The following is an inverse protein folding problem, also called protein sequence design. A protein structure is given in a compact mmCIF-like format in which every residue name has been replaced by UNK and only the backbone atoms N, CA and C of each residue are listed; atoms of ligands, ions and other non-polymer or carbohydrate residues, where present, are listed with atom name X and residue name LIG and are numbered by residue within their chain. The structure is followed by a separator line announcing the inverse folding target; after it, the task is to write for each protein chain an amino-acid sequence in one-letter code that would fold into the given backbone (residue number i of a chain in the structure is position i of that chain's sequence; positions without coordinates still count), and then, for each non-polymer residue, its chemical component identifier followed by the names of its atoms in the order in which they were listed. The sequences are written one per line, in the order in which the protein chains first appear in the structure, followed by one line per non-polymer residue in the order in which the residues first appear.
data_IF_804204778904
#
_entry.id   IF_804204778904
#
_cell.length_a   1.000
_cell.length_b   1.000
_cell.length_c   1.000
_cell.angle_alpha   90.00
_cell.angle_beta   90.00
_cell.angle_gamma   90.00
#
_symmetry.space_group_name_H-M   'P 1'
#
loop_
_entity.id
_entity.type
_entity.pdbx_description
1 polymer ?
#
# COMPACT_ATOMS: atom_id res chain seq x y z
N UNK A 1 -13.55 -26.91 79.75
CA UNK A 1 -12.70 -28.81 78.98
C UNK A 1 -13.86 -29.17 79.59
N UNK A 2 -15.14 -29.01 78.09
CA UNK A 2 -16.31 -29.62 78.35
C UNK A 2 -16.54 -30.76 77.44
N UNK A 3 -17.13 -31.61 77.60
CA UNK A 3 -17.14 -32.86 76.56
C UNK A 3 -17.57 -32.81 75.03
N UNK A 4 -16.86 -32.95 73.69
CA UNK A 4 -17.08 -32.91 72.83
C UNK A 4 -17.70 -33.92 72.25
N UNK A 5 -18.80 -33.90 71.93
CA UNK A 5 -19.44 -34.70 71.45
C UNK A 5 -18.76 -36.27 70.78
N UNK A 6 -18.83 -37.32 71.20
CA UNK A 6 -17.88 -38.41 70.38
C UNK A 6 -17.99 -38.92 68.89
N UNK A 7 -19.55 -38.82 68.51
CA UNK A 7 -20.33 -39.35 67.40
C UNK A 7 -20.43 -37.54 66.65
N UNK A 8 -20.18 -37.57 65.17
CA UNK A 8 -19.85 -36.92 63.88
C UNK A 8 -21.54 -37.10 63.68
N UNK A 9 -22.35 -35.81 63.62
CA UNK A 9 -23.30 -36.08 63.51
C UNK A 9 -23.27 -35.90 61.45
N UNK A 10 -24.77 -36.39 60.83
CA UNK A 10 -24.73 -36.54 59.42
C UNK A 10 -25.56 -35.29 58.72
N UNK A 11 -24.81 -34.92 57.90
CA UNK A 11 -25.36 -33.32 57.29
C UNK A 11 -26.37 -34.18 56.01
N UNK A 12 -27.76 -33.08 56.42
CA UNK A 12 -28.83 -33.78 55.04
C UNK A 12 -28.86 -32.72 53.87
N UNK A 13 -28.84 -31.86 54.39
CA UNK A 13 -28.22 -30.72 53.11
C UNK A 13 -27.23 -29.90 53.68
N UNK A 14 -26.69 -29.42 52.76
CA UNK A 14 -26.12 -29.81 50.98
C UNK A 14 -25.58 -31.43 51.51
N UNK A 15 -25.86 -32.10 50.47
CA UNK A 15 -25.17 -33.22 50.73
C UNK A 15 -24.20 -33.86 50.31
N UNK A 16 -23.34 -32.83 49.39
CA UNK A 16 -21.69 -32.63 49.26
C UNK A 16 -21.70 -31.10 48.78
N UNK A 17 -20.52 -30.73 48.83
CA UNK A 17 -19.87 -29.09 48.43
C UNK A 17 -20.82 -28.91 47.50
N UNK A 18 -21.41 -27.99 47.58
CA UNK A 18 -22.53 -26.67 46.75
C UNK A 18 -22.18 -26.12 46.49
N UNK A 19 -21.47 -25.67 44.68
CA UNK A 19 -21.38 -24.37 43.92
C UNK A 19 -22.58 -23.74 43.27
N UNK A 20 -22.59 -22.58 43.54
CA UNK A 20 -23.93 -21.52 42.97
C UNK A 20 -23.42 -20.09 42.51
N UNK A 21 -23.99 -20.15 41.10
CA UNK A 21 -23.71 -19.06 40.44
C UNK A 21 -24.57 -18.13 40.92
N UNK A 22 -23.77 -17.15 41.36
CA UNK A 22 -25.07 -15.90 41.04
C UNK A 22 -24.91 -14.64 40.59
N UNK A 23 -25.56 -13.60 40.31
CA UNK A 23 -25.29 -12.22 40.29
C UNK A 23 -25.56 -11.24 40.99
N UNK A 24 -25.06 -10.06 40.93
CA UNK A 24 -25.27 -9.13 41.63
C UNK A 24 -26.31 -8.66 42.39
N UNK A 25 -26.87 -8.23 43.47
CA UNK A 25 -27.92 -7.73 43.96
C UNK A 25 -29.21 -8.98 44.02
N UNK A 26 -28.90 -9.79 44.20
CA UNK A 26 -29.86 -11.62 44.69
C UNK A 26 -29.71 -11.44 46.16
N UNK A 27 -30.71 -11.82 46.87
CA UNK A 27 -31.09 -12.57 48.36
C UNK A 27 -30.22 -13.60 47.51
N UNK A 28 -29.68 -14.60 49.25
CA UNK A 28 -29.28 -15.73 48.72
C UNK A 28 -29.66 -16.41 50.19
N UNK A 29 -30.53 -17.66 50.40
CA UNK A 29 -30.24 -18.44 51.77
C UNK A 29 -29.81 -19.93 51.41
N UNK A 30 -28.56 -19.74 52.27
CA UNK A 30 -27.81 -20.75 52.76
C UNK A 30 -28.67 -21.95 53.55
N UNK A 31 -28.75 -23.09 53.44
CA UNK A 31 -29.63 -23.94 54.67
C UNK A 31 -28.69 -25.34 54.73
N UNK A 32 -28.25 -25.24 55.95
CA UNK A 32 -27.89 -26.69 56.44
C UNK A 32 -28.24 -27.12 57.27
N UNK A 33 -29.02 -28.23 57.19
CA UNK A 33 -29.86 -29.14 57.96
C UNK A 33 -28.85 -30.61 58.49
N UNK A 34 -28.77 -30.92 59.86
CA UNK A 34 -27.94 -31.84 60.44
C UNK A 34 -29.20 -33.17 61.19
N UNK A 35 -28.75 -34.10 60.94
CA UNK A 35 -29.78 -35.07 61.85
C UNK A 35 -28.48 -35.45 63.06
N UNK A 36 -29.54 -35.59 64.07
CA UNK A 36 -28.89 -35.56 65.72
C UNK A 36 -30.07 -36.69 66.00
N UNK A 37 -29.34 -37.73 66.95
CA UNK A 37 -29.74 -39.14 67.68
C UNK A 37 -29.88 -38.02 69.00
N UNK A 38 -31.15 -38.60 69.43
CA UNK A 38 -31.48 -38.11 71.15
C UNK A 38 -31.00 -38.85 71.86
N UNK A 39 -30.34 -39.88 71.73
CA UNK A 39 -29.65 -40.38 73.16
C UNK A 39 -28.85 -39.88 73.91
N UNK A 40 -27.93 -38.85 73.37
CA UNK A 40 -26.85 -38.11 74.07
C UNK A 40 -27.56 -36.47 74.51
N UNK A 41 -26.96 -36.36 75.97
CA UNK A 41 -27.11 -34.70 76.75
C UNK A 41 -26.44 -33.84 75.88
N UNK A 42 -26.40 -33.53 74.21
CA UNK A 42 -25.51 -32.54 74.15
C UNK A 42 -26.60 -32.12 73.08
N UNK A 43 -26.25 -30.58 72.98
CA UNK A 43 -26.98 -29.81 71.74
C UNK A 43 -25.97 -29.17 71.49
N UNK A 44 -25.91 -29.44 70.03
CA UNK A 44 -24.41 -28.41 69.48
C UNK A 44 -25.28 -27.58 68.64
N UNK A 45 -24.07 -26.72 68.70
CA UNK A 45 -24.66 -25.37 68.40
C UNK A 45 -24.03 -24.96 67.06
N UNK A 46 -25.24 -24.35 65.92
CA UNK A 46 -24.79 -24.75 64.37
C UNK A 46 -23.86 -23.40 64.72
N UNK A 47 -22.42 -23.12 63.60
CA UNK A 47 -21.42 -21.91 63.47
C UNK A 47 -21.28 -21.86 62.10
N UNK A 48 -21.21 -20.74 61.72
CA UNK A 48 -21.32 -19.72 60.63
C UNK A 48 -19.78 -19.74 60.20
N UNK A 49 -18.96 -19.71 58.88
CA UNK A 49 -17.73 -18.79 58.66
C UNK A 49 -17.44 -18.64 57.06
N UNK A 50 -17.41 -17.46 56.89
CA UNK A 50 -16.95 -17.30 55.39
C UNK A 50 -15.25 -16.90 55.44
N UNK A 51 -14.93 -17.83 54.43
CA UNK A 51 -13.51 -17.74 53.89
C UNK A 51 -12.73 -18.04 55.40
N UNK A 52 -13.20 -18.67 56.25
CA UNK A 52 -12.28 -19.35 57.47
C UNK A 52 -12.55 -18.21 58.04
N UNK A 53 -13.29 -17.57 58.44
CA UNK A 53 -13.42 -16.17 59.04
C UNK A 53 -14.86 -16.86 60.00
N UNK A 54 -15.07 -16.28 61.20
CA UNK A 54 -15.82 -16.60 62.23
C UNK A 54 -17.15 -15.47 61.78
N UNK A 55 -18.45 -15.84 61.45
CA UNK A 55 -19.41 -14.97 61.09
C UNK A 55 -20.15 -14.31 62.65
N UNK A 56 -19.55 -12.96 62.94
CA UNK A 56 -20.18 -11.93 64.34
C UNK A 56 -21.35 -12.38 64.21
N UNK A 57 -22.30 -11.85 65.47
CA UNK A 57 -23.84 -11.65 65.79
C UNK A 57 -24.63 -10.77 64.99
N UNK A 58 -24.02 -10.09 64.36
CA UNK A 58 -24.82 -9.42 63.55
C UNK A 58 -25.15 -9.83 62.10
N UNK A 59 -25.28 -11.17 61.86
CA UNK A 59 -24.99 -11.86 60.66
C UNK A 59 -26.99 -11.99 60.64
N UNK A 60 -27.62 -12.74 60.10
CA UNK A 60 -29.20 -12.80 60.00
C UNK A 60 -28.84 -14.58 59.56
N UNK A 61 -29.01 -15.40 61.26
CA UNK A 61 -28.92 -16.30 60.95
C UNK A 61 -30.59 -16.90 61.98
N UNK A 62 -31.14 -17.65 60.97
CA UNK A 62 -32.24 -18.27 61.64
C UNK A 62 -31.77 -20.20 62.26
N UNK A 63 -31.83 -20.05 63.38
CA UNK A 63 -31.99 -21.72 63.71
C UNK A 63 -33.29 -22.46 64.46
N UNK A 64 -33.60 -23.33 63.58
CA UNK A 64 -34.34 -24.32 63.88
C UNK A 64 -34.37 -25.64 64.51
N UNK A 65 -34.98 -25.75 65.55
CA UNK A 65 -34.77 -27.86 65.84
C UNK A 65 -36.20 -28.56 65.52
N UNK A 66 -36.61 -29.09 64.64
CA UNK A 66 -37.41 -30.36 64.31
C UNK A 66 -37.29 -31.09 64.73
N UNK A 67 -38.42 -31.73 65.73
CA UNK A 67 -38.15 -33.34 65.89
C UNK A 67 -38.82 -34.07 64.63
N UNK A 68 -37.54 -34.76 64.12
CA UNK A 68 -38.30 -36.18 63.57
C UNK A 68 -38.74 -37.11 63.91
N UNK A 69 -38.58 -37.63 64.71
CA UNK A 69 -39.13 -39.08 65.46
C UNK A 69 -39.18 -39.24 66.94
N UNK A 70 -39.43 -40.16 67.79
CA UNK A 70 -39.13 -40.10 69.06
C UNK A 70 -37.92 -39.86 69.84
N UNK A 71 -36.55 -40.89 68.60
CA UNK A 71 -35.38 -40.82 68.86
C UNK A 71 -34.23 -39.67 68.02
N UNK A 72 -34.94 -38.88 67.24
CA UNK A 72 -34.44 -38.41 65.80
C UNK A 72 -34.90 -37.06 66.11
N UNK A 73 -33.90 -35.99 66.08
CA UNK A 73 -33.70 -34.31 65.93
C UNK A 73 -33.09 -34.12 64.75
N UNK A 74 -33.96 -33.22 63.90
CA UNK A 74 -33.07 -32.38 63.11
C UNK A 74 -33.12 -31.06 63.49
N UNK A 75 -31.87 -30.41 63.16
CA UNK A 75 -31.38 -29.07 63.24
C UNK A 75 -30.71 -28.51 62.02
N UNK A 76 -32.18 -27.01 61.71
CA UNK A 76 -31.91 -26.47 60.07
C UNK A 76 -31.56 -25.25 60.85
N UNK A 77 -30.47 -24.45 60.38
CA UNK A 77 -29.38 -23.16 60.21
C UNK A 77 -29.56 -22.47 58.62
N UNK A 78 -30.41 -21.34 59.33
CA UNK A 78 -30.15 -21.26 57.61
C UNK A 78 -29.33 -19.58 57.78
N UNK A 79 -28.73 -19.35 56.84
CA UNK A 79 -27.99 -17.71 56.84
C UNK A 79 -28.98 -17.55 55.38
N UNK A 80 -29.13 -15.64 55.63
CA UNK A 80 -29.42 -15.20 54.74
C UNK A 80 -28.58 -13.90 54.63
N UNK A 81 -27.82 -14.04 53.12
CA UNK A 81 -26.63 -13.41 52.36
C UNK A 81 -27.46 -12.28 51.63
N UNK A 82 -27.02 -11.19 51.53
CA UNK A 82 -27.22 -9.85 50.49
C UNK A 82 -25.93 -10.25 49.74
N UNK A 83 -26.29 -10.24 48.29
CA UNK A 83 -25.22 -9.98 47.63
C UNK A 83 -24.79 -8.53 46.74
N UNK A 84 -24.34 -7.90 48.07
CA UNK A 84 -24.78 -6.53 47.49
C UNK A 84 -23.51 -5.99 46.25
N UNK A 85 -21.93 -6.91 47.44
CA UNK A 85 -20.51 -5.98 46.90
C UNK A 85 -19.94 -7.90 46.48
N UNK A 86 -19.00 -7.16 45.99
CA UNK A 86 -17.85 -8.58 45.18
C UNK A 86 -17.16 -9.21 46.52
N UNK A 87 -17.25 -8.83 47.76
CA UNK A 87 -16.52 -8.98 48.60
C UNK A 87 -18.00 -9.68 48.95
N UNK A 88 -18.53 -10.09 48.66
CA UNK A 88 -19.44 -11.13 49.60
C UNK A 88 -19.71 -12.23 48.98
N UNK A 89 -19.73 -12.73 47.64
CA UNK A 89 -18.97 -13.83 47.00
C UNK A 89 -17.73 -14.34 47.84
N UNK A 90 -17.96 -15.93 48.35
CA UNK A 90 -16.89 -15.92 48.64
C UNK A 90 -17.22 -18.16 48.86
N UNK A 91 -16.47 -18.80 50.08
CA UNK A 91 -16.44 -19.91 50.55
C UNK A 91 -17.60 -19.99 51.72
N UNK A 92 -18.64 -20.22 51.97
CA UNK A 92 -19.59 -20.54 53.32
C UNK A 92 -18.96 -22.08 53.78
N UNK A 93 -18.79 -21.78 55.36
CA UNK A 93 -18.83 -22.87 55.56
C UNK A 93 -19.87 -23.25 57.14
N UNK A 94 -20.80 -24.43 57.20
CA UNK A 94 -21.80 -24.60 58.18
C UNK A 94 -20.98 -25.69 58.95
N UNK A 95 -20.82 -25.61 60.11
CA UNK A 95 -19.97 -26.62 61.78
C UNK A 95 -21.14 -26.66 62.53
N UNK A 96 -20.55 -28.21 62.18
CA UNK A 96 -21.77 -28.53 63.13
C UNK A 96 -21.32 -30.00 64.34
N UNK A 97 -20.74 -29.51 65.17
CA UNK A 97 -20.01 -30.52 66.37
C UNK A 97 -18.60 -30.53 65.48
N UNK A 98 -18.31 -31.78 64.54
CA UNK A 98 -17.30 -32.58 63.79
C UNK A 98 -17.51 -32.14 62.62
N UNK A 99 -18.93 -32.01 61.97
CA UNK A 99 -19.12 -32.43 60.18
C UNK A 99 -19.01 -31.10 60.09
N UNK A 100 -18.94 -30.71 59.06
CA UNK A 100 -18.77 -29.60 58.14
C UNK A 100 -19.26 -29.38 56.57
N UNK A 101 -20.07 -28.69 56.30
CA UNK A 101 -20.64 -28.28 54.39
C UNK A 101 -20.42 -26.93 54.63
N UNK A 102 -19.99 -26.75 53.53
CA UNK A 102 -19.48 -26.39 52.04
C UNK A 102 -20.68 -25.47 50.96
N UNK A 103 -20.73 -24.44 50.73
CA UNK A 103 -21.23 -23.43 50.06
C UNK A 103 -19.99 -22.38 49.25
N UNK A 104 -19.86 -22.50 47.64
CA UNK A 104 -18.98 -21.62 47.31
C UNK A 104 -20.15 -20.62 46.49
N UNK A 105 -20.18 -19.45 46.77
CA UNK A 105 -20.45 -18.58 46.14
C UNK A 105 -19.73 -17.52 45.13
N UNK A 106 -20.06 -18.21 43.26
CA UNK A 106 -19.49 -17.71 42.20
C UNK A 106 -20.35 -16.58 41.69
N UNK A 107 -19.74 -15.38 41.66
CA UNK A 107 -20.37 -14.59 40.34
C UNK A 107 -20.70 -14.86 39.06
N UNK A 108 -21.86 -14.99 38.65
CA UNK A 108 -22.12 -15.11 37.79
C UNK A 108 -21.68 -13.78 36.08
N UNK A 109 -20.59 -14.16 35.66
CA UNK A 109 -20.35 -13.26 34.59
C UNK A 109 -21.09 -12.90 33.07
N UNK A 110 -21.53 -11.81 33.83
CA UNK A 110 -23.01 -11.44 32.46
C UNK A 110 -21.40 -11.16 31.11
N UNK A 111 -21.95 -11.98 30.36
CA UNK A 111 -21.11 -11.14 28.95
C UNK A 111 -21.97 -10.54 28.46
N UNK A 112 -20.65 -9.70 28.72
CA UNK A 112 -21.35 -7.99 28.03
C UNK A 112 -21.04 -8.38 26.42
N UNK A 113 -22.02 -8.05 25.41
CA UNK A 113 -22.22 -7.70 23.87
C UNK A 113 -20.77 -6.78 23.70
N UNK A 114 -20.47 -6.08 24.81
CA UNK A 114 -19.75 -4.23 24.54
C UNK A 114 -18.41 -5.22 23.89
N UNK A 115 -17.23 -6.02 24.51
CA UNK A 115 -16.21 -6.58 23.42
C UNK A 115 -16.76 -6.48 22.51
N UNK A 116 -17.68 -7.46 21.53
CA UNK A 116 -17.98 -8.20 20.69
C UNK A 116 -18.41 -6.94 19.34
N UNK A 117 -19.18 -5.96 20.11
CA UNK A 117 -19.54 -4.88 19.44
C UNK A 117 -18.14 -3.41 19.25
N UNK A 118 -17.09 -3.81 20.21
CA UNK A 118 -15.94 -3.38 19.82
C UNK A 118 -15.46 -3.68 18.60
N UNK A 119 -14.65 -5.26 19.04
CA UNK A 119 -14.06 -5.90 17.78
C UNK A 119 -15.07 -5.64 16.53
N UNK A 120 -16.52 -5.66 16.89
CA UNK A 120 -16.84 -5.66 15.09
C UNK A 120 -16.50 -4.24 14.55
N UNK A 121 -16.61 -3.20 15.55
CA UNK A 121 -16.21 -1.81 14.80
C UNK A 121 -14.80 -1.16 14.49
N UNK A 122 -13.89 -2.07 15.42
CA UNK A 122 -12.70 -2.11 14.62
C UNK A 122 -12.26 -2.90 13.22
N UNK A 123 -12.91 -3.86 13.07
CA UNK A 123 -13.19 -4.67 11.40
C UNK A 123 -13.51 -3.78 10.41
N UNK A 124 -15.16 -3.54 10.80
CA UNK A 124 -15.27 -2.26 10.03
C UNK A 124 -14.16 -1.26 9.48
N UNK A 125 -13.65 -0.66 10.74
CA UNK A 125 -12.93 0.13 10.34
C UNK A 125 -11.70 0.13 9.21
N UNK A 126 -11.23 -1.21 9.75
CA UNK A 126 -10.22 -1.75 8.70
C UNK A 126 -10.12 -1.85 7.58
N UNK A 127 -11.91 -2.35 7.12
CA UNK A 127 -12.43 -2.73 6.08
C UNK A 127 -12.27 -1.04 4.99
N UNK A 128 -12.60 -0.07 6.00
CA UNK A 128 -12.89 1.15 5.29
C UNK A 128 -11.78 1.84 4.67
N UNK A 129 -10.45 1.45 5.90
CA UNK A 129 -9.31 2.11 5.64
C UNK A 129 -8.61 1.28 4.62
N UNK A 130 -8.58 -0.32 3.95
CA UNK A 130 -8.45 -0.75 3.14
C UNK A 130 -9.13 -0.71 1.89
N UNK A 131 -10.61 -0.45 2.17
CA UNK A 131 -11.22 0.19 0.92
C UNK A 131 -10.63 1.81 0.23
N UNK A 132 -10.53 2.54 1.36
CA UNK A 132 -10.31 3.71 1.05
C UNK A 132 -8.47 3.94 0.69
N UNK A 133 -7.83 3.12 1.36
CA UNK A 133 -6.17 2.83 0.33
C UNK A 133 -6.39 2.20 -1.01
N UNK A 134 -6.76 1.16 -1.25
CA UNK A 134 -7.48 0.37 -1.94
C UNK A 134 -8.03 1.39 -3.59
N UNK A 135 -8.57 1.95 -3.01
CA UNK A 135 -9.21 3.41 -4.53
C UNK A 135 -8.01 4.33 -4.62
N UNK A 136 -7.78 5.00 -3.42
CA UNK A 136 -6.40 6.00 -3.65
C UNK A 136 -5.23 5.00 -4.42
N UNK A 137 -5.06 3.66 -4.16
CA UNK A 137 -3.50 3.28 -4.63
C UNK A 137 -3.89 2.37 -5.85
N UNK A 138 -5.37 2.10 -6.38
CA UNK A 138 -5.18 0.95 -7.30
C UNK A 138 -4.45 1.45 -8.89
N UNK A 139 -4.78 2.47 -9.11
CA UNK A 139 -3.60 3.16 -10.13
C UNK A 139 -2.14 2.77 -10.17
N UNK A 140 -1.40 3.21 -8.96
CA UNK A 140 -0.33 2.94 -8.39
C UNK A 140 -0.34 1.17 -8.12
N UNK A 141 -0.84 0.64 -7.73
CA UNK A 141 -0.63 -0.56 -7.86
C UNK A 141 -0.91 -1.51 -8.89
N UNK A 142 -1.69 -1.14 -9.95
CA UNK A 142 -1.70 -1.26 -10.92
C UNK A 142 -0.42 -1.52 -12.30
N UNK A 143 0.12 -0.05 -11.91
CA UNK A 143 0.96 -0.06 -12.31
C UNK A 143 2.57 -0.86 -11.98
N UNK A 144 2.38 -1.09 -10.93
CA UNK A 144 3.43 -1.73 -10.02
C UNK A 144 3.72 -3.05 -10.92
N UNK A 145 2.15 -3.92 -10.59
CA UNK A 145 2.03 -5.31 -11.27
C UNK A 145 2.45 -5.11 -12.48
N UNK A 146 2.10 -4.28 -13.88
CA UNK A 146 2.33 -4.09 -14.71
C UNK A 146 4.17 -3.76 -15.09
N UNK A 147 4.73 -3.01 -14.07
CA UNK A 147 6.15 -2.44 -14.37
C UNK A 147 6.85 -3.99 -13.52
N UNK A 148 6.88 -4.92 -12.71
CA UNK A 148 7.15 -6.35 -12.06
C UNK A 148 6.65 -7.41 -13.46
N UNK A 149 5.66 -7.74 -13.86
CA UNK A 149 5.03 -9.21 -14.54
C UNK A 149 4.52 -9.12 -15.85
N UNK A 150 4.42 -7.25 -16.54
CA UNK A 150 4.05 -7.23 -17.54
C UNK A 150 4.90 -7.52 -19.00
N UNK A 151 4.54 -8.10 -20.11
CA UNK A 151 5.08 -8.33 -21.09
C UNK A 151 6.17 -7.35 -21.48
N UNK A 152 7.33 -7.69 -22.27
CA UNK A 152 8.13 -6.32 -22.78
C UNK A 152 7.92 -6.09 -24.01
N UNK A 153 7.45 -5.13 -24.84
CA UNK A 153 7.44 -5.19 -26.05
C UNK A 153 8.74 -4.16 -26.59
N UNK A 154 9.89 -4.82 -26.21
CA UNK A 154 11.84 -4.14 -26.41
C UNK A 154 12.00 -4.66 -27.50
N UNK A 155 11.49 -6.17 -28.18
CA UNK A 155 12.14 -6.29 -29.60
C UNK A 155 11.23 -5.71 -31.17
N UNK A 156 10.17 -5.56 -31.09
CA UNK A 156 9.43 -5.13 -31.93
C UNK A 156 9.97 -4.39 -33.61
N UNK A 157 10.79 -4.10 -33.57
CA UNK A 157 11.67 -2.96 -34.17
C UNK A 157 11.28 -1.72 -34.52
N UNK A 158 10.57 -1.31 -33.90
CA UNK A 158 9.85 -0.07 -33.47
C UNK A 158 10.81 1.32 -32.95
N UNK A 159 10.65 2.36 -32.89
CA UNK A 159 11.74 2.96 -32.90
C UNK A 159 11.20 3.98 -31.77
N UNK A 160 9.94 4.59 -31.65
CA UNK A 160 9.20 5.45 -30.65
C UNK A 160 8.24 4.55 -29.69
N UNK A 161 8.38 4.67 -29.00
CA UNK A 161 7.25 4.63 -27.33
C UNK A 161 5.20 5.07 -28.04
N UNK A 162 5.63 6.30 -28.21
CA UNK A 162 4.50 6.75 -29.06
C UNK A 162 4.03 7.79 -29.61
N UNK A 163 3.71 8.04 -30.88
CA UNK A 163 3.17 9.04 -31.64
C UNK A 163 1.98 10.14 -30.86
N UNK A 164 2.44 11.36 -30.94
CA UNK A 164 1.62 12.16 -30.40
C UNK A 164 0.87 12.70 -31.97
N UNK A 165 -0.35 13.52 -31.93
CA UNK A 165 -0.94 14.45 -32.62
C UNK A 165 -1.55 15.11 -32.03
N UNK A 166 -1.67 16.13 -32.47
CA UNK A 166 -2.53 17.17 -31.78
C UNK A 166 -2.84 18.66 -33.02
N UNK A 167 -3.59 19.83 -32.55
CA UNK A 167 -4.02 20.56 -33.46
C UNK A 167 -3.15 21.76 -33.31
N UNK A 168 -2.94 22.03 -35.47
CA UNK A 168 -1.99 23.22 -35.34
C UNK A 168 -1.84 24.56 -34.62
N UNK A 169 -3.28 24.65 -33.65
CA UNK A 169 -2.76 25.72 -32.07
C UNK A 169 -2.05 25.97 -31.24
N UNK A 170 -1.72 27.10 -31.33
CA UNK A 170 -0.71 27.12 -30.15
C UNK A 170 -0.82 26.79 -28.77
N UNK A 171 -1.90 26.61 -28.60
CA UNK A 171 -2.11 26.68 -26.85
C UNK A 171 -1.87 24.88 -27.08
N UNK A 172 -1.84 23.72 -28.37
CA UNK A 172 -2.13 22.76 -28.36
C UNK A 172 -0.64 22.50 -28.42
N UNK A 173 -0.20 23.21 -29.12
CA UNK A 173 1.58 22.92 -29.59
C UNK A 173 2.35 23.05 -28.12
N UNK A 174 1.90 24.03 -27.38
CA UNK A 174 1.76 24.51 -26.03
C UNK A 174 2.14 23.24 -24.91
N UNK A 175 0.80 23.17 -25.02
CA UNK A 175 0.54 21.98 -24.02
C UNK A 175 1.53 20.69 -24.65
N UNK A 176 1.59 20.31 -25.53
CA UNK A 176 1.89 18.97 -25.99
C UNK A 176 3.70 19.22 -25.48
N UNK A 177 4.18 20.21 -25.92
CA UNK A 177 5.88 20.87 -25.95
C UNK A 177 6.24 21.14 -24.35
N UNK A 178 5.59 21.68 -23.98
CA UNK A 178 5.63 22.07 -22.36
C UNK A 178 5.50 21.25 -21.45
N UNK A 179 3.94 20.31 -21.67
CA UNK A 179 3.60 19.17 -20.37
C UNK A 179 3.81 18.19 -20.80
N UNK A 180 3.15 17.82 -22.18
CA UNK A 180 3.18 16.18 -22.51
C UNK A 180 4.55 15.52 -22.49
N UNK A 181 5.39 16.44 -23.16
CA UNK A 181 6.94 15.67 -23.58
C UNK A 181 7.47 15.77 -22.78
N UNK A 182 7.82 17.16 -21.74
CA UNK A 182 8.80 16.87 -20.84
C UNK A 182 8.54 15.81 -19.73
N UNK A 183 7.27 15.55 -19.07
CA UNK A 183 6.77 14.29 -18.26
C UNK A 183 6.62 13.14 -18.76
N UNK A 184 7.02 12.97 -20.02
CA UNK A 184 7.15 11.54 -20.66
C UNK A 184 8.36 11.13 -21.33
N UNK A 185 9.14 12.21 -21.34
CA UNK A 185 10.67 12.08 -21.92
C UNK A 185 11.50 12.38 -20.69
N UNK A 186 11.35 13.45 -19.80
CA UNK A 186 12.57 13.42 -18.55
C UNK A 186 11.89 12.67 -17.76
N UNK A 187 11.03 12.70 -17.50
CA UNK A 187 10.30 12.03 -15.82
C UNK A 187 10.16 10.29 -16.09
N UNK A 188 9.39 9.75 -17.28
CA UNK A 188 9.00 8.76 -17.63
C UNK A 188 10.65 7.92 -18.49
N UNK A 189 11.03 8.49 -19.13
CA UNK A 189 11.98 8.31 -19.95
C UNK A 189 11.19 7.49 -21.16
N UNK A 190 9.97 7.96 -21.80
CA UNK A 190 9.69 6.90 -23.27
C UNK A 190 10.17 7.98 -24.52
N UNK A 191 10.05 7.37 -24.98
CA UNK A 191 10.64 8.61 -26.22
C UNK A 191 9.21 8.05 -27.87
N UNK A 192 9.03 10.04 -27.68
CA UNK A 192 7.99 10.21 -28.14
C UNK A 192 8.58 10.78 -29.73
N UNK A 193 7.25 10.68 -30.61
CA UNK A 193 7.51 11.49 -31.94
C UNK A 193 6.94 12.04 -32.06
N UNK A 194 7.06 13.59 -32.03
CA UNK A 194 6.06 14.72 -32.33
C UNK A 194 6.61 14.81 -33.68
N UNK A 195 5.73 15.40 -34.63
CA UNK A 195 5.58 16.30 -35.80
C UNK A 195 5.99 17.32 -36.01
N UNK A 196 6.73 18.13 -35.49
CA UNK A 196 7.52 19.46 -35.99
C UNK A 196 7.02 19.69 -37.57
N UNK A 197 6.95 18.85 -38.49
CA UNK A 197 7.08 19.66 -39.65
C UNK A 197 5.46 19.35 -40.35
N UNK A 198 4.91 20.64 -39.96
CA UNK A 198 3.44 21.09 -40.37
C UNK A 198 2.56 20.41 -39.07
N UNK A 199 1.52 21.11 -38.51
CA UNK A 199 0.54 20.74 -37.90
C UNK A 199 -0.15 19.94 -38.80
N UNK A 200 0.02 18.83 -39.13
CA UNK A 200 -0.94 17.69 -39.99
C UNK A 200 -2.43 17.34 -39.09
N UNK A 201 -3.10 18.46 -39.57
CA UNK A 201 -4.60 18.19 -39.23
C UNK A 201 -4.20 16.54 -39.61
N UNK A 202 -5.05 15.77 -38.56
CA UNK A 202 -5.06 14.19 -39.52
C UNK A 202 -6.30 14.66 -40.54
N UNK A 203 -5.82 14.45 -41.64
CA UNK A 203 -6.49 14.49 -42.75
C UNK A 203 -7.22 13.53 -42.97
N UNK A 204 -7.96 12.86 -41.87
CA UNK A 204 -8.76 11.81 -42.54
C UNK A 204 -10.10 11.95 -42.83
N UNK A 205 -10.11 12.76 -44.58
CA UNK A 205 -10.90 12.67 -45.23
C UNK A 205 -10.17 11.12 -46.26
N UNK A 206 -11.01 10.03 -46.10
CA UNK A 206 -10.84 8.93 -46.67
C UNK A 206 -9.05 8.37 -46.77
N UNK A 207 -8.22 9.14 -47.14
CA UNK A 207 -6.47 8.24 -46.82
C UNK A 207 -6.25 8.83 -45.91
N UNK A 208 -5.24 8.31 -45.08
CA UNK A 208 -4.14 9.21 -44.33
C UNK A 208 -3.08 9.16 -45.17
N UNK A 209 -1.81 10.22 -44.61
CA UNK A 209 -0.94 10.19 -45.72
C UNK A 209 0.26 9.52 -45.93
N UNK A 210 0.96 8.37 -46.60
CA UNK A 210 1.73 7.58 -46.21
C UNK A 210 3.02 8.09 -45.38
N UNK A 211 3.38 9.13 -45.13
CA UNK A 211 3.82 9.76 -43.77
C UNK A 211 3.31 9.62 -42.32
N UNK A 212 2.22 9.68 -42.69
CA UNK A 212 1.47 9.60 -41.48
C UNK A 212 1.40 7.97 -40.89
N UNK A 213 0.83 7.13 -41.90
CA UNK A 213 1.24 5.79 -41.79
C UNK A 213 2.38 5.16 -41.34
N UNK A 214 3.60 5.93 -41.96
CA UNK A 214 5.06 5.46 -42.12
C UNK A 214 5.28 5.86 -40.42
N UNK A 215 5.04 7.07 -40.28
CA UNK A 215 5.49 7.59 -38.55
C UNK A 215 4.97 6.91 -37.72
N UNK A 216 3.69 6.36 -38.06
CA UNK A 216 2.13 5.85 -36.37
C UNK A 216 2.73 4.24 -36.75
N UNK A 217 3.49 3.30 -38.11
CA UNK A 217 3.97 2.38 -37.77
C UNK A 217 5.13 2.15 -37.63
N UNK A 218 6.21 3.19 -37.17
CA UNK A 218 7.24 3.32 -36.45
C UNK A 218 7.26 3.37 -34.68
N UNK A 219 6.12 3.35 -34.63
CA UNK A 219 5.76 3.82 -33.03
C UNK A 219 4.66 2.60 -32.09
N UNK A 220 4.82 2.68 -31.22
CA UNK A 220 4.07 1.75 -29.93
C UNK A 220 2.91 1.94 -30.08
N UNK A 221 2.39 3.10 -29.43
CA UNK A 221 0.78 3.39 -29.46
C UNK A 221 0.84 5.27 -30.17
N UNK A 222 -0.70 5.22 -30.12
CA UNK A 222 -0.86 6.35 -30.98
C UNK A 222 -1.49 7.17 -29.99
N UNK A 223 -1.38 8.52 -29.14
CA UNK A 223 -1.95 9.46 -28.68
C UNK A 223 -2.60 10.54 -29.17
N UNK A 224 -3.82 11.39 -28.94
CA UNK A 224 -4.53 11.94 -29.91
C UNK A 224 -4.98 13.07 -29.11
N UNK A 225 -4.87 14.42 -29.04
CA UNK A 225 -5.02 15.86 -28.23
C UNK A 225 -6.12 16.13 -28.58
N UNK A 226 -7.26 15.74 -28.45
CA UNK A 226 -8.44 16.46 -28.81
C UNK A 226 -8.94 17.60 -27.86
N UNK A 227 -8.28 18.84 -28.90
CA UNK A 227 -8.59 20.01 -28.29
C UNK A 227 -10.34 20.44 -29.14
N UNK A 228 -10.86 21.49 -28.51
CA UNK A 228 -11.95 22.50 -29.33
C UNK A 228 -11.33 22.68 -31.03
N UNK A 229 -9.88 23.25 -30.86
CA UNK A 229 -9.61 23.10 -32.72
C UNK A 229 -9.05 22.02 -33.37
N UNK A 230 -9.31 20.91 -32.48
CA UNK A 230 -9.13 19.36 -33.06
C UNK A 230 -10.40 18.78 -33.48
N UNK A 231 -11.19 19.53 -32.62
CA UNK A 231 -12.68 18.81 -33.00
C UNK A 231 -13.45 19.42 -34.10
N UNK A 232 -13.36 20.86 -34.31
CA UNK A 232 -13.45 21.69 -35.19
C UNK A 232 -13.16 21.62 -36.44
N UNK A 233 -12.10 20.59 -36.68
CA UNK A 233 -11.57 19.81 -38.01
C UNK A 233 -12.57 19.66 -38.87
N UNK A 234 -12.86 19.77 -39.89
CA UNK A 234 -13.49 19.57 -41.05
C UNK A 234 -14.15 17.65 -40.79
N UNK A 235 -12.74 17.21 -40.97
CA UNK A 235 -12.97 15.62 -40.59
C UNK A 235 -13.50 15.27 -39.69
N UNK A 236 -13.30 15.55 -38.10
CA UNK A 236 -14.31 15.35 -37.40
C UNK A 236 -15.34 15.24 -37.16
N UNK A 237 -15.93 16.62 -38.12
CA UNK A 237 -17.22 16.99 -38.30
C UNK A 237 -18.06 15.90 -39.35
N UNK A 238 -17.41 15.49 -40.14
CA UNK A 238 -17.77 15.15 -41.07
C UNK A 238 -17.53 13.40 -41.56
N UNK A 239 -17.02 13.15 -40.92
CA UNK A 239 -16.30 11.77 -41.40
C UNK A 239 -15.34 11.20 -40.05
N UNK A 240 -15.40 11.44 -38.72
CA UNK A 240 -14.79 11.10 -37.75
C UNK A 240 -15.01 9.40 -37.38
N UNK A 241 -16.28 8.80 -38.01
CA UNK A 241 -16.29 7.18 -37.37
C UNK A 241 -15.30 6.32 -38.27
N UNK A 242 -15.80 6.78 -39.55
CA UNK A 242 -14.55 6.49 -40.23
C UNK A 242 -12.94 6.34 -40.37
N UNK A 243 -12.51 7.91 -39.83
CA UNK A 243 -11.61 7.93 -39.36
C UNK A 243 -11.09 7.56 -38.12
N UNK A 244 -12.07 7.50 -37.25
CA UNK A 244 -11.83 6.28 -36.19
C UNK A 244 -11.18 4.88 -36.14
N UNK A 245 -12.12 4.34 -37.21
CA UNK A 245 -11.85 2.91 -37.59
C UNK A 245 -10.21 2.68 -37.94
N UNK A 246 -10.04 3.78 -38.95
CA UNK A 246 -8.54 3.76 -39.88
C UNK A 246 -7.58 3.35 -38.53
N UNK A 247 -7.66 4.62 -37.83
CA UNK A 247 -6.97 4.87 -36.37
C UNK A 247 -6.68 4.00 -35.44
N UNK A 248 -7.97 2.84 -35.78
CA UNK A 248 -7.69 1.32 -34.77
C UNK A 248 -7.03 0.68 -35.70
N UNK A 249 -7.50 0.28 -36.72
CA UNK A 249 -6.26 -0.56 -37.67
C UNK A 249 -5.11 -0.21 -37.65
N UNK A 250 -4.37 1.09 -37.49
CA UNK A 250 -3.41 1.71 -37.45
C UNK A 250 -2.43 1.67 -36.13
N UNK A 251 -3.35 1.43 -34.98
CA UNK A 251 -2.99 1.59 -33.56
C UNK A 251 -3.88 0.34 -33.20
N UNK A 252 -3.45 -0.58 -32.18
CA UNK A 252 -4.06 -1.61 -31.39
C UNK A 252 -4.92 -0.81 -30.49
N UNK A 253 -4.77 0.25 -29.65
CA UNK A 253 -5.50 0.93 -28.81
C UNK A 253 -4.68 2.42 -28.66
N UNK A 254 -5.18 3.32 -29.48
CA UNK A 254 -5.20 4.74 -29.36
C UNK A 254 -5.70 5.04 -27.85
N UNK A 255 -4.79 6.17 -27.58
CA UNK A 255 -4.94 6.74 -26.24
C UNK A 255 -5.66 8.42 -26.97
N UNK A 256 -6.75 9.19 -26.46
CA UNK A 256 -7.29 10.22 -26.66
C UNK A 256 -7.07 11.10 -25.69
N UNK A 257 -6.90 12.01 -25.59
CA UNK A 257 -7.24 13.11 -24.29
C UNK A 257 -7.96 14.06 -25.03
N UNK A 258 -8.76 14.55 -23.33
CA UNK A 258 -9.85 15.45 -23.61
C UNK A 258 -9.70 16.12 -22.48
N UNK A 259 -9.77 17.78 -22.83
CA UNK A 259 -10.21 18.50 -21.92
C UNK A 259 -11.04 18.93 -21.16
N UNK A 260 -11.19 19.35 -19.81
CA UNK A 260 -12.62 19.26 -18.80
C UNK A 260 -13.64 19.82 -19.18
N UNK A 261 -13.14 21.08 -19.73
CA UNK A 261 -14.18 21.76 -19.96
C UNK A 261 -14.78 21.42 -21.20
N UNK A 262 -14.14 21.04 -22.09
CA UNK A 262 -14.84 20.29 -23.53
C UNK A 262 -15.51 19.36 -23.33
N UNK A 263 -15.20 18.27 -22.32
CA UNK A 263 -15.78 17.21 -21.91
C UNK A 263 -17.38 17.39 -21.64
N UNK A 264 -17.30 18.24 -20.79
CA UNK A 264 -18.80 18.68 -20.13
C UNK A 264 -19.90 19.33 -20.84
N UNK A 265 -18.91 20.93 -21.78
CA UNK A 265 -19.50 21.75 -22.17
C UNK A 265 -20.01 21.46 -23.80
N UNK A 266 -19.34 20.31 -24.60
CA UNK A 266 -19.33 20.03 -26.09
C UNK A 266 -19.88 18.56 -25.89
N UNK A 267 -21.00 18.33 -26.43
CA UNK A 267 -21.62 17.48 -26.71
C UNK A 267 -21.13 17.17 -28.49
N UNK A 268 -19.64 16.77 -28.55
CA UNK A 268 -19.33 16.58 -29.80
C UNK A 268 -20.09 14.91 -30.32
N UNK A 269 -20.49 14.70 -31.71
CA UNK A 269 -20.65 13.45 -31.77
C UNK A 269 -19.43 12.21 -32.25
N UNK A 270 -18.49 13.04 -32.06
CA UNK A 270 -17.02 11.99 -31.90
C UNK A 270 -16.57 11.99 -29.99
N UNK A 271 -17.09 12.48 -29.33
CA UNK A 271 -16.90 11.99 -27.91
C UNK A 271 -18.05 11.11 -27.70
N UNK A 272 -19.30 11.05 -28.12
CA UNK A 272 -20.04 10.16 -28.08
C UNK A 272 -19.83 8.82 -28.33
N UNK A 273 -19.03 9.12 -29.65
CA UNK A 273 -18.30 7.77 -30.81
C UNK A 273 -17.42 6.82 -29.68
N UNK A 274 -16.54 7.67 -29.16
CA UNK A 274 -15.41 7.20 -28.14
C UNK A 274 -15.53 6.74 -27.22
N UNK A 275 -17.15 7.59 -26.01
CA UNK A 275 -17.31 6.82 -25.57
C UNK A 275 -18.29 5.76 -25.15
N UNK A 276 -18.79 5.00 -26.74
CA UNK A 276 -19.56 3.84 -27.04
C UNK A 276 -18.18 3.05 -27.26
N UNK A 277 -17.08 3.18 -27.75
CA UNK A 277 -16.04 2.24 -28.29
C UNK A 277 -14.56 2.50 -26.92
N UNK A 278 -15.21 2.39 -26.20
CA UNK A 278 -13.93 2.34 -24.76
C UNK A 278 -13.72 1.36 -24.73
N UNK A 279 -13.97 -0.33 -25.12
CA UNK A 279 -13.33 -1.22 -25.03
C UNK A 279 -12.06 -1.28 -26.10
N UNK A 280 -12.12 -0.50 -26.84
CA UNK A 280 -10.93 -0.38 -28.18
C UNK A 280 -10.11 0.66 -27.82
N UNK A 281 -10.79 1.67 -27.22
CA UNK A 281 -9.68 3.36 -26.70
C UNK A 281 -9.84 3.60 -25.76
N UNK A 282 -8.46 4.22 -25.54
CA UNK A 282 -8.40 4.74 -24.15
C UNK A 282 -8.62 6.31 -23.97
N UNK A 283 -9.50 6.73 -23.26
CA UNK A 283 -9.89 8.09 -23.17
C UNK A 283 -9.60 8.56 -21.73
N UNK A 284 -8.67 9.49 -21.84
CA UNK A 284 -8.15 10.34 -20.42
C UNK A 284 -8.88 11.60 -20.33
N UNK A 285 -9.40 12.56 -19.33
CA UNK A 285 -9.91 13.46 -19.20
C UNK A 285 -8.19 14.22 -18.50
N UNK A 286 -8.42 15.59 -19.37
CA UNK A 286 -7.27 16.56 -18.60
C UNK A 286 -7.94 17.25 -17.20
N UNK A 287 -7.70 17.42 -16.18
CA UNK A 287 -8.51 18.20 -15.14
C UNK A 287 -7.58 19.30 -14.42
N UNK A 288 -7.27 20.39 -14.10
CA UNK A 288 -6.90 21.52 -13.44
C UNK A 288 -5.76 20.66 -12.29
N UNK A 289 -6.26 19.08 -11.81
CA UNK A 289 -5.53 18.80 -10.91
C UNK A 289 -4.56 17.56 -11.64
N UNK A 290 -4.42 17.62 -13.15
CA UNK A 290 -3.74 16.88 -13.72
C UNK A 290 -2.31 17.93 -13.91
N UNK A 291 -2.36 18.65 -13.79
CA UNK A 291 -0.93 19.76 -13.91
C UNK A 291 -0.02 18.41 -12.57
N UNK A 292 -0.73 17.79 -11.82
CA UNK A 292 0.43 17.48 -10.60
C UNK A 292 0.88 16.31 -11.43
N UNK A 293 2.18 15.75 -11.47
CA UNK A 293 2.69 14.86 -12.34
C UNK A 293 2.45 13.36 -11.73
N UNK A 294 2.05 13.19 -10.17
CA UNK A 294 1.60 12.60 -9.65
C UNK A 294 -0.19 12.42 -9.62
N UNK A 295 -0.27 12.79 -10.61
CA UNK A 295 -1.94 12.85 -10.73
C UNK A 295 -2.31 11.30 -10.89
N UNK A 296 -3.90 10.57 -11.11
CA UNK A 296 -4.40 9.88 -11.58
C UNK A 296 -4.20 9.67 -13.14
N UNK A 297 -4.68 11.10 -13.52
CA UNK A 297 -4.35 10.95 -15.19
C UNK A 297 -2.94 10.62 -15.90
N UNK A 298 -1.58 10.73 -15.20
CA UNK A 298 -0.66 10.43 -15.21
C UNK A 298 -0.61 8.98 -15.87
N UNK A 299 -0.99 8.53 -14.22
CA UNK A 299 -0.79 6.96 -13.96
C UNK A 299 -1.65 6.33 -14.94
N UNK A 300 -2.93 7.19 -15.73
CA UNK A 300 -3.50 6.23 -16.64
C UNK A 300 -3.33 5.92 -17.76
N UNK A 301 -1.93 7.50 -18.40
CA UNK A 301 -1.64 7.76 -19.25
C UNK A 301 -0.33 6.39 -19.57
N UNK A 302 0.60 6.23 -18.31
CA UNK A 302 1.29 5.18 -18.49
C UNK A 302 1.03 4.28 -18.26
N UNK A 303 -0.17 3.81 -18.15
CA UNK A 303 -1.07 2.52 -17.93
C UNK A 303 -1.41 2.03 -19.34
N UNK A 304 -1.69 2.86 -20.07
CA UNK A 304 -1.63 3.04 -21.58
C UNK A 304 -0.51 2.62 -22.51
N UNK A 305 0.54 3.20 -22.35
CA UNK A 305 1.41 3.49 -22.84
C UNK A 305 2.34 2.20 -22.48
N UNK A 306 3.53 1.55 -23.51
CA UNK A 306 4.21 0.35 -23.60
C UNK A 306 4.75 0.12 -22.04
N UNK A 307 5.30 -1.27 -21.45
CA UNK A 307 6.10 -1.19 -20.72
C UNK A 307 7.05 -0.73 -21.02
N UNK A 308 8.31 0.29 -20.11
CA UNK A 308 9.35 0.14 -19.74
C UNK A 308 10.44 -0.61 -19.50
N UNK A 309 11.66 -0.71 -19.84
CA UNK A 309 12.45 -1.06 -18.96
C UNK A 309 13.49 -0.01 -18.49
N UNK A 310 13.42 0.21 -16.90
CA UNK A 310 14.88 1.38 -17.16
C UNK A 310 15.70 0.15 -16.95
N UNK A 311 17.07 0.34 -17.96
CA UNK A 311 18.10 0.25 -18.15
C UNK A 311 18.82 0.86 -16.99
N UNK A 312 19.27 0.35 -15.65
CA UNK A 312 19.91 0.94 -14.51
C UNK A 312 21.26 1.28 -15.47
N UNK A 313 21.66 2.96 -15.83
CA UNK A 313 22.52 3.46 -16.32
C UNK A 313 23.80 3.11 -15.16
N UNK A 314 24.33 2.32 -15.26
CA UNK A 314 25.45 2.18 -15.07
C UNK A 314 25.94 0.70 -15.10
N UNK A 315 25.65 0.13 -15.96
CA UNK A 315 26.43 -0.48 -16.98
C UNK A 315 26.56 0.17 -18.71
N UNK A 316 27.51 0.46 -18.40
CA UNK A 316 28.65 0.86 -19.40
C UNK A 316 28.54 -0.43 -20.37
N UNK A 317 28.22 -0.19 -21.89
CA UNK A 317 28.95 -1.08 -22.71
C UNK A 317 29.30 -2.33 -22.21
N UNK A 318 28.80 -3.68 -21.81
CA UNK A 318 29.49 -5.10 -21.79
C UNK A 318 30.83 -5.05 -22.22
N UNK A 319 30.92 -4.31 -23.69
CA UNK A 319 32.51 -4.27 -24.76
C UNK A 319 33.60 -3.62 -23.56
N UNK A 320 33.12 -2.79 -22.69
CA UNK A 320 34.72 -1.94 -21.65
C UNK A 320 34.51 -3.12 -20.30
N UNK A 321 33.53 -3.95 -19.88
CA UNK A 321 33.82 -4.41 -18.50
C UNK A 321 34.80 -5.63 -18.31
N UNK A 322 34.90 -6.28 -19.10
CA UNK A 322 35.96 -7.37 -19.21
C UNK A 322 37.44 -6.94 -20.17
N UNK A 323 38.14 -6.81 -19.31
CA UNK A 323 39.66 -6.70 -19.78
C UNK A 323 40.34 -5.50 -19.77
N UNK A 324 41.45 -5.37 -19.20
CA UNK A 324 42.70 -4.21 -19.52
C UNK A 324 42.86 -3.73 -20.60
N UNK A 325 42.23 -3.40 -21.67
CA UNK A 325 42.17 -2.90 -22.22
C UNK A 325 42.88 -1.42 -22.75
N UNK A 326 44.26 -1.04 -22.75
CA UNK A 326 44.82 0.50 -22.93
C UNK A 326 44.23 1.03 -23.70
N UNK A 327 43.13 0.67 -24.47
CA UNK A 327 42.89 1.65 -25.20
C UNK A 327 42.58 3.47 -24.38
N UNK A 328 43.49 4.06 -24.66
CA UNK A 328 42.87 5.83 -23.88
C UNK A 328 42.01 6.02 -24.64
N UNK A 329 40.99 6.25 -25.66
CA UNK A 329 39.98 6.26 -26.26
C UNK A 329 38.68 5.67 -25.42
N UNK A 330 38.81 4.46 -24.57
CA UNK A 330 38.09 3.42 -24.29
C UNK A 330 37.90 3.35 -22.33
N UNK A 331 38.55 3.89 -21.83
CA UNK A 331 38.66 4.44 -20.80
C UNK A 331 38.18 5.72 -20.13
N UNK A 332 36.80 5.39 -19.40
CA UNK A 332 36.08 6.25 -19.27
C UNK A 332 36.45 7.64 -17.90
N UNK A 333 37.76 6.88 -17.75
CA UNK A 333 38.41 7.64 -16.19
C UNK A 333 39.74 8.25 -17.19
N UNK A 334 39.58 9.23 -17.69
CA UNK A 334 41.17 9.82 -18.11
C UNK A 334 41.61 10.97 -17.22
N UNK A 335 42.90 10.05 -16.34
CA UNK A 335 43.51 11.09 -15.27
C UNK A 335 43.64 12.24 -15.79
N UNK A 336 43.95 12.73 -17.20
CA UNK A 336 44.44 13.58 -17.66
C UNK A 336 43.86 15.06 -16.94
N UNK A 337 42.55 15.36 -16.65
CA UNK A 337 42.00 16.45 -16.32
C UNK A 337 42.66 16.65 -14.34
N UNK A 338 43.20 16.14 -13.84
CA UNK A 338 43.71 16.14 -12.85
C UNK A 338 45.16 17.32 -12.85
N UNK A 339 44.89 18.46 -13.10
CA UNK A 339 45.22 19.42 -13.03
C UNK A 339 45.43 19.91 -11.88
N UNK A 340 45.81 19.14 -10.24
CA UNK A 340 45.61 20.16 -9.25
C UNK A 340 46.57 21.19 -9.13
N UNK A 341 46.42 22.41 -9.08
CA UNK A 341 47.10 23.27 -8.80
C UNK A 341 47.38 23.39 -7.75
N UNK A 342 48.91 23.37 -7.11
CA UNK A 342 49.65 23.32 -6.42
C UNK A 342 49.16 24.90 -5.63
N UNK A 343 48.96 24.92 -4.32
CA UNK A 343 48.96 26.18 -3.91
C UNK A 343 50.55 26.32 -3.42
N UNK A 344 51.43 27.26 -4.30
CA UNK A 344 52.52 27.43 -3.40
C UNK A 344 52.32 28.51 -1.94
N UNK A 345 53.35 28.59 -0.79
CA UNK A 345 53.03 29.39 -0.10
C UNK A 345 53.31 31.02 -0.13
N UNK A 346 53.46 31.44 0.27
CA UNK A 346 53.79 32.93 0.73
C UNK A 346 53.79 34.37 -0.75
N UNK A 347 52.49 35.21 -0.62
CA UNK A 347 52.61 36.40 -1.06
C UNK A 347 51.61 37.20 -1.17
N UNK A 348 51.67 38.25 -0.16
CA UNK A 348 50.33 39.01 0.30
C UNK A 348 50.04 39.98 -0.31
N UNK A 349 49.03 40.66 -0.15
CA UNK A 349 48.28 42.17 -0.60
C UNK A 349 47.55 42.71 -1.93
N UNK A 350 46.23 43.14 -1.93
CA UNK A 350 45.73 43.88 -2.46
C UNK A 350 44.73 44.05 -3.60
N UNK A 351 43.47 44.72 -2.61
CA UNK A 351 42.37 44.95 -3.56
C UNK A 351 42.06 45.36 -4.39
N UNK A 352 40.67 45.10 -5.10
CA UNK A 352 40.34 45.71 -6.35
C UNK A 352 39.71 44.94 -6.83
N UNK A 353 37.90 46.23 -6.78
CA UNK A 353 36.68 45.56 -8.05
C UNK A 353 36.79 46.21 -9.18
N UNK A 354 36.59 45.39 -10.44
CA UNK A 354 36.17 45.91 -11.37
C UNK A 354 35.79 45.34 -12.58
N UNK A 355 34.53 44.38 -12.82
CA UNK A 355 34.14 44.07 -14.40
C UNK A 355 34.40 44.60 -15.27
N UNK A 356 34.00 44.56 -16.70
CA UNK A 356 34.60 43.48 -17.78
C UNK A 356 35.04 44.26 -19.11
N UNK A 357 35.86 43.74 -19.86
CA UNK A 357 36.21 44.35 -21.07
C UNK A 357 36.91 42.94 -21.88
N UNK A 358 36.35 42.56 -22.69
CA UNK A 358 36.61 42.03 -23.98
C UNK A 358 38.09 42.58 -24.34
N UNK A 359 38.71 42.02 -25.43
CA UNK A 359 38.81 42.28 -26.40
C UNK A 359 39.17 41.31 -27.37
N UNK A 360 38.81 40.96 -28.94
CA UNK A 360 39.63 41.01 -29.76
C UNK A 360 40.23 39.91 -30.44
N UNK A 361 39.86 39.20 -31.42
CA UNK A 361 40.56 38.14 -31.54
C UNK A 361 42.01 38.85 -32.14
N UNK A 362 43.20 37.76 -32.18
CA UNK A 362 44.05 37.41 -32.91
C UNK A 362 44.69 36.01 -32.96
N UNK A 363 45.05 35.85 -34.26
CA UNK A 363 44.95 34.40 -35.03
C UNK A 363 46.67 34.23 -34.72
N UNK A 364 47.34 33.20 -34.20
CA UNK A 364 48.73 32.63 -33.85
C UNK A 364 49.37 31.69 -35.01
N UNK A 365 50.16 32.64 -35.58
CA UNK A 365 50.69 32.01 -36.54
C UNK A 365 51.90 30.90 -36.04
N UNK A 366 51.52 29.61 -36.96
CA UNK A 366 52.54 28.50 -37.30
C UNK A 366 53.86 28.19 -37.01
N UNK A 367 54.33 28.15 -35.69
CA UNK A 367 56.29 28.03 -35.60
C UNK A 367 56.06 26.59 -34.87
N UNK A 368 56.90 26.39 -35.80
CA UNK A 368 57.52 24.78 -35.97
C UNK A 368 58.26 24.28 -35.04
N UNK A 369 58.41 23.22 -34.09
CA UNK A 369 59.05 22.40 -33.54
C UNK A 369 58.97 22.57 -32.02
N UNK A 370 58.29 20.85 -31.31
CA UNK A 370 58.77 20.29 -31.50
C UNK A 370 57.81 18.63 -31.35
N UNK A 371 57.79 17.67 -32.28
CA UNK A 371 56.72 16.57 -32.02
C UNK A 371 57.50 15.80 -31.18
N UNK A 372 56.42 15.53 -29.99
CA UNK A 372 56.26 14.04 -28.83
C UNK A 372 56.72 13.48 -30.16
N UNK A 373 57.84 12.42 -30.57
CA UNK A 373 57.64 10.81 -30.73
C UNK A 373 56.59 10.24 -29.90
N UNK A 374 55.33 9.57 -31.09
CA UNK A 374 54.69 8.45 -30.90
C UNK A 374 55.03 7.37 -30.81
N UNK A 375 55.31 7.27 -29.76
CA UNK A 375 56.05 5.58 -29.53
C UNK A 375 54.55 4.62 -29.99
N UNK A 376 55.25 3.42 -31.23
CA UNK A 376 54.26 2.85 -32.02
C UNK A 376 54.54 1.77 -31.32
N UNK A 377 55.30 0.98 -30.71
CA UNK A 377 55.93 -0.02 -30.48
C UNK A 377 54.75 -1.06 -29.74
N UNK A 378 53.59 -0.72 -29.28
CA UNK A 378 52.55 -1.89 -28.67
C UNK A 378 51.23 -1.52 -30.06
N UNK A 379 51.20 -1.43 -30.97
CA UNK A 379 50.68 -1.51 -31.94
C UNK A 379 50.59 -3.41 -32.89
N UNK A 380 51.39 -4.09 -32.52
CA UNK A 380 51.22 -5.49 -32.19
C UNK A 380 50.71 -6.41 -31.66
N UNK A 381 49.92 -5.69 -30.51
CA UNK A 381 49.74 -6.81 -28.95
C UNK A 381 48.14 -6.30 -29.34
N UNK A 382 47.47 -5.80 -30.39
CA UNK A 382 45.95 -5.41 -30.33
C UNK A 382 45.21 -6.56 -31.32
N UNK A 383 44.37 -7.08 -30.58
CA UNK A 383 43.36 -8.17 -31.19
C UNK A 383 42.54 -7.46 -32.17
N UNK A 384 42.34 -7.41 -33.06
CA UNK A 384 40.99 -6.79 -34.41
C UNK A 384 39.76 -8.16 -34.80
N UNK A 385 40.05 -8.96 -34.26
CA UNK A 385 39.21 -9.89 -34.49
C UNK A 385 37.45 -9.65 -34.22
N UNK A 386 36.68 -9.60 -34.98
CA UNK A 386 35.28 -9.27 -34.58
C UNK A 386 34.73 -10.26 -33.48
N UNK A 387 34.63 -9.84 -32.60
CA UNK A 387 34.14 -10.90 -31.34
C UNK A 387 33.04 -11.38 -31.39
N UNK A 388 32.04 -12.42 -32.26
CA UNK A 388 31.07 -13.19 -32.43
C UNK A 388 29.94 -13.60 -30.90
N UNK A 389 30.35 -13.15 -29.25
CA UNK A 389 30.33 -13.85 -28.46
C UNK A 389 29.57 -13.09 -27.68
N UNK A 390 28.32 -12.40 -28.21
CA UNK A 390 27.30 -11.80 -27.01
C UNK A 390 25.93 -12.35 -28.03
N UNK A 391 25.31 -13.48 -28.15
CA UNK A 391 23.74 -13.57 -28.00
C UNK A 391 23.29 -13.87 -26.49
N UNK A 392 23.25 -12.98 -25.67
CA UNK A 392 22.65 -13.15 -24.14
C UNK A 392 21.15 -13.53 -24.46
N UNK A 393 21.21 -14.65 -24.20
CA UNK A 393 19.78 -15.38 -24.10
C UNK A 393 19.74 -14.74 -22.49
N UNK A 394 18.93 -13.85 -22.01
CA UNK A 394 18.21 -14.00 -20.79
C UNK A 394 17.68 -15.37 -20.37
N UNK A 395 18.86 -15.50 -19.22
CA UNK A 395 18.16 -16.74 -18.52
C UNK A 395 17.74 -16.60 -16.96
N UNK A 396 16.72 -17.46 -16.42
CA UNK A 396 15.35 -17.72 -15.86
C UNK A 396 15.59 -17.21 -14.71
N UNK A 397 17.01 -17.31 -13.94
CA UNK A 397 17.29 -16.69 -12.59
C UNK A 397 17.34 -15.56 -12.06
N UNK A 398 16.80 -14.62 -12.80
CA UNK A 398 16.66 -13.03 -12.34
C UNK A 398 15.09 -12.62 -12.37
N UNK A 399 14.29 -13.12 -11.81
CA UNK A 399 12.87 -13.36 -12.00
C UNK A 399 12.44 -12.76 -10.24
#
# INVERSE_FOLDING_TARGET
MADLCSVAPEILVPAANETLELALGKQVALNCTVRWAAAERCEPIPAWTKDGQWLGSGSSQDTAWFAQNASEWLLASVLQLNLTHDSDFGVFACWVGNATATFTLRRAEVAGHVPAVLAALLVLALLVLLAGLYVRCRLSVLLWYRNHYGELEINDGKLYDAYVSHATTPDDRKFVHFIVKPQLENRYGYKLFLDDTRGLEIPLPAEPSADLIMNVSRCRRLIVVLSVAYLEQDWCNSSFREGLWRLLELSKKPIFIVFESQYREITHPAISLLKQHRSAVTLLVWRAGSMTPSSEFWKELCLALPRKVTFRGTVGDPQTQLQEDKDPMLILHSSYLDSGGDPHPDGDLGTGLCGPSAPTAEEPQLREGQRPEIDVSDLGSRNYGARTDFYCLVTEDDI
#
